data_IF_202750606106
#
_entry.id   IF_202750606106
#
_cell.length_a   1.000
_cell.length_b   1.000
_cell.length_c   1.000
_cell.angle_alpha   90.00
_cell.angle_beta   90.00
_cell.angle_gamma   90.00
#
_symmetry.space_group_name_H-M   'P 1'
#
loop_
_entity.id
_entity.type
_entity.pdbx_description
1 polymer ?
#
# COMPACT_ATOMS: atom_id res chain seq x y z
N UNK A 1 8.47 12.08 6.32
CA UNK A 1 7.47 12.48 5.92
C UNK A 1 7.83 11.84 3.91
N UNK A 2 6.68 11.13 3.45
CA UNK A 2 6.51 10.90 2.58
C UNK A 2 7.46 11.34 1.28
N UNK A 3 7.17 12.53 0.78
CA UNK A 3 7.94 13.36 0.18
C UNK A 3 9.23 13.27 0.16
N UNK A 4 9.61 13.90 1.04
CA UNK A 4 11.31 13.95 1.35
C UNK A 4 12.14 12.41 1.26
N UNK A 5 10.87 11.46 1.60
CA UNK A 5 12.03 10.15 1.74
C UNK A 5 11.94 9.84 -0.28
N UNK A 6 11.26 10.34 -1.19
CA UNK A 6 11.36 9.73 -2.57
C UNK A 6 12.05 11.17 -2.82
N UNK A 7 12.48 12.30 -2.27
CA UNK A 7 13.72 13.19 -2.99
C UNK A 7 14.97 12.59 -2.78
N UNK A 8 15.63 11.57 -1.91
CA UNK A 8 16.02 10.60 -2.11
C UNK A 8 15.92 9.42 -2.16
N UNK A 9 15.35 8.90 -3.02
CA UNK A 9 15.13 7.48 -3.62
C UNK A 9 14.82 7.70 -4.83
N UNK A 10 16.05 8.08 -5.82
CA UNK A 10 15.68 8.01 -7.38
C UNK A 10 15.64 7.23 -7.70
N UNK A 11 15.71 5.99 -7.51
CA UNK A 11 15.46 4.80 -8.26
C UNK A 11 13.47 4.25 -8.12
N UNK A 12 12.68 5.29 -7.09
CA UNK A 12 11.74 4.86 -6.90
C UNK A 12 10.60 6.22 -7.61
N UNK A 13 9.58 5.39 -7.95
CA UNK A 13 8.91 6.21 -8.47
C UNK A 13 6.81 6.20 -7.83
N UNK A 14 7.15 5.39 -6.84
CA UNK A 14 6.19 5.68 -5.71
C UNK A 14 5.72 5.09 -4.37
N UNK A 15 5.64 5.81 -3.65
CA UNK A 15 5.46 5.39 -2.40
C UNK A 15 4.06 4.83 -1.88
N UNK A 16 3.77 3.82 -1.15
CA UNK A 16 2.70 3.79 -1.03
C UNK A 16 2.09 4.49 0.42
N UNK A 17 1.40 4.53 1.08
CA UNK A 17 1.23 5.77 2.16
C UNK A 17 -0.12 4.61 2.85
N UNK A 18 -0.30 4.55 4.19
CA UNK A 18 -1.50 4.05 4.22
C UNK A 18 -1.45 2.19 4.22
N UNK A 19 -2.44 1.80 4.08
CA UNK A 19 -2.79 0.16 3.71
C UNK A 19 -2.26 -0.15 2.70
N UNK A 20 -2.00 -1.08 1.63
CA UNK A 20 -1.30 -1.15 0.47
C UNK A 20 -2.43 -1.72 -0.62
N UNK A 21 -3.10 -2.70 -0.25
CA UNK A 21 -4.15 -3.37 -0.71
C UNK A 21 -4.68 -3.03 -1.86
N UNK A 22 -5.64 -1.64 -1.39
CA UNK A 22 -6.13 -0.92 -2.82
C UNK A 22 -5.56 0.14 -3.37
N UNK A 23 -4.58 0.52 -2.78
CA UNK A 23 -3.80 1.54 -4.16
C UNK A 23 -2.75 0.98 -4.78
N UNK A 24 -2.28 -0.34 -4.08
CA UNK A 24 -1.47 -1.16 -5.29
C UNK A 24 -2.17 -1.46 -6.51
N UNK A 25 -2.99 -1.85 -6.08
CA UNK A 25 -4.37 -2.50 -7.29
C UNK A 25 -4.68 -1.25 -8.34
N UNK A 26 -4.69 -0.02 -7.53
CA UNK A 26 -5.29 0.72 -8.19
C UNK A 26 -4.04 1.65 -9.22
N UNK A 27 -2.50 1.23 -8.88
CA UNK A 27 -1.07 1.87 -9.36
C UNK A 27 -1.12 0.68 -10.36
N UNK A 28 -1.35 0.01 -9.99
CA UNK A 28 -1.26 -1.29 -11.27
C UNK A 28 -2.01 -1.75 -12.42
N UNK A 29 -3.54 -1.18 -12.43
CA UNK A 29 -4.25 -0.97 -13.11
C UNK A 29 -4.43 0.02 -13.98
N UNK A 30 -3.54 1.31 -13.26
CA UNK A 30 -3.04 2.56 -13.87
C UNK A 30 -1.88 2.40 -15.01
N UNK A 31 -1.06 1.98 -14.49
CA UNK A 31 0.12 0.70 -15.05
C UNK A 31 -0.42 0.49 -16.20
N UNK A 32 -1.05 -0.61 -16.30
CA UNK A 32 -1.68 -1.47 -17.02
C UNK A 32 -2.46 -0.58 -18.45
N UNK A 33 -3.54 0.22 -17.25
CA UNK A 33 -4.01 1.34 -18.62
C UNK A 33 -3.14 2.06 -19.47
N UNK A 34 -2.05 1.86 -19.30
CA UNK A 34 -1.27 3.60 -20.05
C UNK A 34 -1.74 4.64 -19.20
N UNK A 35 -2.19 5.03 -17.87
CA UNK A 35 -2.23 6.00 -17.71
C UNK A 35 -1.57 6.15 -15.91
N UNK A 36 -0.29 5.53 -15.69
CA UNK A 36 0.35 5.29 -14.49
C UNK A 36 0.00 6.14 -13.47
N UNK A 37 -0.42 7.44 -13.37
CA UNK A 37 -0.98 8.44 -12.50
C UNK A 37 -2.03 8.86 -12.72
N UNK A 38 -3.04 8.50 -12.98
CA UNK A 38 -4.45 8.90 -13.10
C UNK A 38 -5.40 8.42 -12.15
N UNK A 39 -6.06 9.34 -11.11
CA UNK A 39 -6.79 8.75 -10.11
C UNK A 39 -6.47 8.16 -9.10
N UNK A 40 -5.20 7.96 -9.13
CA UNK A 40 -5.08 6.98 -7.69
C UNK A 40 -4.46 7.94 -6.32
N UNK A 41 -5.30 7.43 -5.32
CA UNK A 41 -5.14 7.82 -3.94
C UNK A 41 -3.96 7.10 -3.20
N UNK A 42 -3.64 7.47 -2.16
CA UNK A 42 -2.85 6.73 -0.80
C UNK A 42 -1.30 6.47 -1.29
N UNK A 43 -1.37 7.70 -2.45
CA UNK A 43 0.48 7.33 -2.76
C UNK A 43 0.96 8.83 -2.81
N UNK A 44 2.48 8.55 -2.63
CA UNK A 44 3.36 9.93 -3.19
C UNK A 44 4.51 9.80 -4.43
N UNK A 45 3.66 10.45 -5.78
CA UNK A 45 5.00 9.62 -6.58
C UNK A 45 5.28 10.74 -7.68
N UNK A 46 6.43 10.73 -8.14
CA UNK A 46 7.47 11.19 -8.99
C UNK A 46 6.82 11.28 -10.77
N UNK A 47 6.67 12.66 -11.12
CA UNK A 47 6.10 12.78 -12.35
C UNK A 47 6.86 13.51 -12.89
N UNK A 48 7.71 13.59 -13.92
CA UNK A 48 8.49 15.03 -15.12
C UNK A 48 9.05 16.10 -13.92
N UNK A 49 10.03 15.36 -12.56
CA UNK A 49 10.68 15.64 -11.58
C UNK A 49 9.83 16.34 -10.72
N UNK A 50 8.45 16.97 -10.83
CA UNK A 50 7.60 17.44 -9.61
C UNK A 50 7.35 15.82 -8.67
N UNK A 51 7.15 15.93 -7.07
CA UNK A 51 6.24 14.96 -6.29
C UNK A 51 5.34 15.57 -6.04
N UNK A 52 4.11 14.03 -6.13
CA UNK A 52 2.72 14.97 -5.92
C UNK A 52 2.30 14.08 -4.78
N UNK A 53 1.62 14.32 -3.95
CA UNK A 53 1.12 13.52 -2.78
C UNK A 53 0.02 13.67 -2.57
N UNK A 54 -0.87 12.62 -3.11
CA UNK A 54 -2.37 12.27 -3.36
C UNK A 54 -3.01 12.29 -1.88
N UNK A 55 -4.39 12.23 -1.91
CA UNK A 55 -5.15 12.12 -0.90
C UNK A 55 -4.86 10.69 -0.33
N UNK A 56 -5.16 10.50 1.19
CA UNK A 56 -5.25 9.18 1.76
C UNK A 56 -6.16 8.33 1.07
N UNK A 57 -6.04 6.71 0.98
CA UNK A 57 -7.01 5.87 1.16
C UNK A 57 -7.71 5.53 2.73
N UNK A 58 -8.83 5.12 2.87
CA UNK A 58 -8.96 4.47 4.18
C UNK A 58 -9.31 2.91 3.50
N UNK A 59 -8.43 2.09 4.23
CA UNK A 59 -8.84 0.55 3.93
C UNK A 59 -10.26 0.38 4.05
N UNK A 60 -10.67 -0.89 3.91
CA UNK A 60 -11.69 -1.52 4.26
C UNK A 60 -11.98 -1.71 6.13
N UNK A 61 -13.20 -1.57 6.46
CA UNK A 61 -13.51 -1.36 7.71
C UNK A 61 -13.86 -2.92 8.22
N UNK A 62 -14.27 -3.22 7.26
CA UNK A 62 -14.64 -4.85 7.08
C UNK A 62 -13.43 -5.51 6.60
N UNK A 63 -12.67 -6.61 7.27
CA UNK A 63 -11.43 -6.94 6.39
C UNK A 63 -12.17 -8.44 5.72
N UNK A 64 -12.93 -8.94 5.99
CA UNK A 64 -13.57 -10.05 5.35
C UNK A 64 -13.39 -9.85 3.60
N UNK A 65 -13.28 -8.02 3.84
CA UNK A 65 -13.35 -7.75 1.75
C UNK A 65 -12.20 -7.93 1.42
N UNK A 66 -11.21 -8.10 1.98
CA UNK A 66 -9.73 -8.52 1.41
C UNK A 66 -9.77 -9.65 1.19
N UNK A 67 -9.05 -10.24 -0.10
CA UNK A 67 -8.72 -11.02 -0.15
C UNK A 67 -7.30 -12.48 1.19
N UNK A 68 -7.67 -13.36 1.17
CA UNK A 68 -7.29 -13.89 2.64
C UNK A 68 -6.02 -15.29 1.51
N UNK A 69 -4.70 -14.85 1.52
CA UNK A 69 -3.62 -15.43 0.92
C UNK A 69 -4.21 -17.14 1.60
N UNK A 70 -3.79 -16.59 2.99
CA UNK A 70 -4.39 -18.21 3.78
C UNK A 70 -5.32 -19.10 3.37
N UNK A 71 -6.71 -18.17 3.39
CA UNK A 71 -8.18 -19.20 3.46
C UNK A 71 -7.79 -19.79 1.63
N UNK A 72 -7.15 -19.19 0.84
CA UNK A 72 -6.89 -19.65 -0.51
C UNK A 72 -6.09 -20.55 -0.93
N UNK A 73 -5.34 -20.73 -0.28
CA UNK A 73 -4.42 -21.71 0.19
C UNK A 73 -2.62 -21.79 -0.86
N UNK A 74 -2.60 -20.19 -1.29
CA UNK A 74 -1.77 -19.40 -1.81
C UNK A 74 -0.15 -19.93 -0.81
N UNK A 75 0.04 -20.04 0.32
CA UNK A 75 1.07 -20.29 0.72
C UNK A 75 1.28 -21.20 1.52
N UNK A 76 2.45 -21.80 1.63
CA UNK A 76 3.00 -23.17 1.59
C UNK A 76 3.72 -22.86 3.14
N UNK A 77 3.07 -23.73 3.93
CA UNK A 77 3.46 -23.86 5.40
C UNK A 77 4.57 -24.58 5.83
N UNK A 78 4.70 -26.02 4.23
CA UNK A 78 5.46 -26.57 5.12
C UNK A 78 6.59 -26.13 5.78
N UNK A 79 7.38 -25.72 5.10
CA UNK A 79 8.59 -24.64 5.00
C UNK A 79 9.01 -23.56 6.24
N UNK A 80 8.17 -23.47 6.65
CA UNK A 80 8.18 -22.73 8.12
C UNK A 80 7.40 -23.16 9.71
N UNK A 81 8.44 -22.63 9.93
CA UNK A 81 8.24 -23.53 11.58
C UNK A 81 6.54 -22.27 12.95
N UNK A 82 7.07 -21.10 12.06
CA UNK A 82 6.00 -19.78 12.50
C UNK A 82 4.78 -19.41 11.37
N UNK A 83 3.85 -19.09 11.48
CA UNK A 83 3.04 -17.88 10.86
C UNK A 83 2.31 -16.84 12.12
N UNK A 84 2.72 -15.29 11.27
CA UNK A 84 2.39 -14.34 12.33
C UNK A 84 0.76 -13.92 11.61
N UNK A 85 -0.05 -14.41 11.94
CA UNK A 85 -1.46 -13.63 11.55
C UNK A 85 -2.10 -12.37 12.30
N UNK A 86 -2.43 -11.30 11.55
CA UNK A 86 -2.59 -10.43 12.14
C UNK A 86 -4.26 -9.98 11.80
N UNK A 87 -5.08 -9.77 13.28
CA UNK A 87 -6.65 -10.20 13.31
C UNK A 87 -7.05 -9.17 13.30
N UNK A 88 -6.20 -7.95 13.92
CA UNK A 88 -6.96 -6.32 13.75
C UNK A 88 -6.02 -5.35 12.75
N UNK A 89 -6.45 -4.22 12.54
CA UNK A 89 -6.15 -3.59 12.32
C UNK A 89 -5.86 -1.85 12.75
N UNK A 90 -5.08 -1.35 12.50
CA UNK A 90 -4.57 0.54 13.35
C UNK A 90 -4.93 0.04 14.87
N UNK A 91 -4.24 1.29 15.29
CA UNK A 91 -4.39 1.24 17.17
C UNK A 91 -4.67 2.64 17.64
N UNK A 92 -5.94 2.25 18.32
CA UNK A 92 -6.42 3.27 19.00
C UNK A 92 -5.68 4.31 19.66
N UNK A 93 -4.62 3.84 20.08
CA UNK A 93 -3.78 5.04 21.11
C UNK A 93 -2.58 5.82 20.43
N UNK A 94 -2.74 7.01 20.82
CA UNK A 94 -1.54 8.17 20.36
C UNK A 94 -0.36 8.26 20.89
N UNK A 95 0.55 7.26 21.00
CA UNK A 95 1.62 7.13 21.44
C UNK A 95 2.50 8.16 21.37
N UNK A 96 3.43 8.76 22.30
CA UNK A 96 4.54 9.98 22.31
C UNK A 96 5.72 9.27 21.69
N UNK A 97 5.55 8.11 21.13
CA UNK A 97 7.15 7.86 20.52
C UNK A 97 7.07 7.62 18.88
#
# INVERSE_FOLDING_TARGET
MPSSALKNMSMVDYLCRCEGEITLLNVAKAIAGGNPFKDIKGVTYRINGEIIETEKIEGYEDLDKYPSPHLMGIFDYSQVDEVILLTSRGCPFNCIF
#
